data_IF_295872955856
#
_entry.id   IF_295872955856
#
_cell.length_a   1.000
_cell.length_b   1.000
_cell.length_c   1.000
_cell.angle_alpha   90.00
_cell.angle_beta   90.00
_cell.angle_gamma   90.00
#
_symmetry.space_group_name_H-M   'P 1'
#
loop_
_entity.id
_entity.type
_entity.pdbx_description
1 polymer ?
#
# COMPACT_ATOMS: atom_id res chain seq x y z
N UNK A 1 34.28 -61.02 -8.56
CA UNK A 1 33.55 -60.21 -7.65
C UNK A 1 33.63 -60.35 -6.47
N UNK A 2 33.98 -59.92 -5.64
CA UNK A 2 33.92 -60.06 -4.45
C UNK A 2 32.36 -59.83 -3.53
N UNK A 3 32.02 -60.70 -2.94
CA UNK A 3 31.25 -60.86 -1.97
C UNK A 3 30.37 -59.69 -1.06
N UNK A 4 31.24 -58.88 -0.33
CA UNK A 4 31.50 -57.65 0.52
C UNK A 4 30.65 -56.51 -0.40
N UNK A 5 30.90 -56.25 -1.82
CA UNK A 5 30.44 -55.16 -2.54
C UNK A 5 29.68 -55.75 -2.86
N UNK A 6 28.78 -56.48 -3.44
CA UNK A 6 27.57 -57.09 -3.78
C UNK A 6 26.46 -56.85 -2.58
N UNK A 7 26.72 -57.10 -0.98
CA UNK A 7 26.07 -56.80 0.09
C UNK A 7 25.96 -55.50 0.04
N UNK A 8 27.56 -54.52 0.00
CA UNK A 8 26.67 -53.31 0.07
C UNK A 8 26.12 -52.36 -0.75
N UNK A 9 26.16 -52.63 -1.97
CA UNK A 9 25.63 -51.87 -2.66
C UNK A 9 23.73 -52.24 -2.25
N UNK A 10 23.57 -53.84 -2.15
CA UNK A 10 22.47 -53.78 -1.40
C UNK A 10 21.48 -53.27 -0.58
N UNK A 11 22.71 -53.05 0.80
CA UNK A 11 22.63 -52.31 1.81
C UNK A 11 22.22 -50.37 1.23
N UNK A 12 23.16 -50.12 0.27
CA UNK A 12 23.34 -48.51 0.62
C UNK A 12 21.49 -48.18 -0.82
N UNK A 13 21.32 -49.53 -1.59
CA UNK A 13 20.13 -48.69 -2.69
C UNK A 13 18.55 -48.95 -1.39
N UNK A 14 18.55 -49.63 -0.11
CA UNK A 14 17.57 -50.36 0.38
C UNK A 14 17.31 -49.01 1.03
N UNK A 15 18.12 -48.63 1.75
CA UNK A 15 18.31 -47.00 2.27
C UNK A 15 18.02 -45.95 1.44
N UNK A 16 18.44 -45.80 0.26
CA UNK A 16 18.52 -44.74 -0.25
C UNK A 16 16.69 -44.61 -0.78
N UNK A 17 16.30 -46.33 -1.44
CA UNK A 17 14.90 -46.15 -1.59
C UNK A 17 13.81 -45.67 -0.12
N UNK A 18 14.10 -46.28 1.08
CA UNK A 18 13.19 -46.19 1.81
C UNK A 18 13.68 -44.47 2.21
N UNK A 19 14.79 -43.99 2.13
CA UNK A 19 14.77 -42.26 2.53
C UNK A 19 14.26 -41.82 1.13
N UNK A 20 13.92 -41.90 -0.21
CA UNK A 20 13.18 -41.43 -0.93
C UNK A 20 11.88 -41.55 -0.43
N UNK A 21 11.38 -42.96 -0.05
CA UNK A 21 9.48 -43.01 0.12
C UNK A 21 9.39 -42.15 1.30
N UNK A 22 10.12 -42.21 2.41
CA UNK A 22 10.13 -41.13 3.68
C UNK A 22 9.75 -40.09 3.63
N UNK A 23 10.45 -39.17 2.58
CA UNK A 23 10.31 -38.39 2.30
C UNK A 23 9.40 -37.20 1.11
N UNK A 24 9.03 -38.14 0.14
CA UNK A 24 7.90 -37.81 -0.78
C UNK A 24 6.72 -37.13 -0.10
N UNK A 25 6.38 -37.83 0.55
CA UNK A 25 5.24 -37.23 1.00
C UNK A 25 4.91 -35.79 2.18
N UNK A 26 6.31 -35.29 1.84
CA UNK A 26 6.66 -34.25 3.09
C UNK A 26 7.01 -32.89 2.23
N UNK A 27 7.45 -33.34 0.58
CA UNK A 27 7.66 -32.30 -0.44
C UNK A 27 6.86 -32.65 -1.90
N UNK A 28 5.55 -32.21 -1.73
CA UNK A 28 4.87 -32.61 -3.44
C UNK A 28 3.80 -31.05 -3.39
N UNK A 29 3.03 -31.12 -4.84
CA UNK A 29 2.18 -29.98 -4.20
C UNK A 29 0.98 -30.13 -3.51
N UNK A 30 0.35 -31.24 -2.83
CA UNK A 30 -0.34 -31.72 -2.06
C UNK A 30 0.06 -32.03 -0.51
N UNK A 31 1.41 -31.32 -0.52
CA UNK A 31 1.72 -31.31 1.09
C UNK A 31 1.36 -30.62 2.31
N UNK A 32 1.08 -31.19 3.27
CA UNK A 32 0.31 -30.63 4.47
C UNK A 32 0.88 -29.48 4.93
N UNK A 33 2.22 -28.97 4.69
CA UNK A 33 3.12 -27.90 5.10
C UNK A 33 2.22 -26.76 3.90
N UNK A 34 1.79 -27.00 2.80
CA UNK A 34 1.38 -25.80 2.29
C UNK A 34 0.27 -25.26 2.10
N UNK A 35 -0.77 -26.15 3.34
CA UNK A 35 -2.05 -25.80 3.66
C UNK A 35 -2.07 -24.83 5.23
N UNK A 36 -0.94 -24.72 5.69
CA UNK A 36 -0.79 -23.64 6.52
C UNK A 36 -0.73 -22.37 6.36
N UNK A 37 -1.83 -21.96 7.11
CA UNK A 37 -2.12 -20.63 6.56
C UNK A 37 -1.49 -19.06 7.54
N UNK A 38 -1.13 -18.23 7.52
CA UNK A 38 -1.10 -17.41 8.37
C UNK A 38 -2.25 -16.82 9.12
N UNK A 39 -2.02 -17.15 11.03
CA UNK A 39 -3.12 -16.88 11.90
C UNK A 39 -3.95 -15.61 11.55
N UNK A 40 -3.76 -14.25 10.90
CA UNK A 40 -3.84 -13.09 10.48
C UNK A 40 -4.40 -13.19 8.81
N UNK A 41 -5.42 -12.66 8.89
CA UNK A 41 -6.46 -12.71 7.64
C UNK A 41 -5.36 -12.23 6.22
N UNK A 42 -5.69 -13.08 5.27
CA UNK A 42 -4.78 -13.07 4.12
C UNK A 42 -5.88 -13.08 2.81
N UNK A 43 -5.66 -12.57 1.83
CA UNK A 43 -6.21 -12.76 0.39
C UNK A 43 -5.58 -12.46 -0.84
N UNK A 44 -6.08 -12.88 -2.05
CA UNK A 44 -5.42 -11.84 -3.49
C UNK A 44 -6.36 -12.10 -4.36
N UNK A 45 -6.20 -10.70 -5.04
CA UNK A 45 -7.03 -10.82 -6.22
C UNK A 45 -6.04 -9.87 -7.35
N UNK A 46 -5.98 -10.88 -8.52
CA UNK A 46 -4.83 -10.41 -9.39
C UNK A 46 -3.86 -10.24 -8.76
N UNK A 47 -3.21 -8.83 -9.19
CA UNK A 47 -1.87 -8.74 -8.86
C UNK A 47 -1.83 -8.21 -7.27
N UNK A 48 -2.90 -8.18 -6.81
CA UNK A 48 -2.91 -7.34 -5.21
C UNK A 48 -3.30 -8.93 -4.37
N UNK A 49 -1.96 -8.31 -3.61
CA UNK A 49 -2.32 -9.48 -1.77
C UNK A 49 -2.24 -8.68 -0.91
N UNK A 50 -3.70 -8.76 0.36
CA UNK A 50 -3.68 -8.11 1.14
C UNK A 50 -3.29 -9.46 2.54
N UNK A 51 -2.68 -8.84 3.22
CA UNK A 51 -1.97 -9.59 4.20
C UNK A 51 -2.10 -9.04 5.82
N UNK A 52 -2.08 -9.83 6.92
CA UNK A 52 -1.83 -9.80 8.08
C UNK A 52 -3.24 -8.59 8.73
N UNK A 53 -4.44 -8.86 7.95
CA UNK A 53 -5.70 -7.61 8.32
C UNK A 53 -6.19 -8.28 9.05
N UNK A 54 -6.23 -7.08 10.30
CA UNK A 54 -6.84 -7.33 11.43
C UNK A 54 -7.57 -5.92 11.70
N UNK A 55 -8.97 -6.28 12.88
CA UNK A 55 -9.36 -4.63 13.36
C UNK A 55 -8.97 -4.37 14.90
N UNK A 56 -8.48 -3.24 15.20
CA UNK A 56 -7.79 -3.05 16.44
C UNK A 56 -8.66 -2.06 17.41
N UNK A 57 -9.24 -2.51 18.36
CA UNK A 57 -10.13 -1.37 19.25
C UNK A 57 -9.79 -0.77 19.73
N UNK A 58 -9.94 0.60 20.18
CA UNK A 58 -9.55 1.39 21.16
C UNK A 58 -10.05 1.13 22.65
N UNK A 59 -9.07 1.08 23.54
CA UNK A 59 -8.87 0.72 24.78
C UNK A 59 -9.35 1.62 26.06
N UNK A 60 -9.03 3.07 25.28
CA UNK A 60 -9.20 4.26 25.83
C UNK A 60 -11.12 4.60 26.02
N UNK A 61 -12.25 3.55 25.68
CA UNK A 61 -13.44 4.12 25.66
C UNK A 61 -13.75 4.67 24.90
N UNK A 62 -13.07 5.11 23.73
CA UNK A 62 -13.90 5.94 22.64
C UNK A 62 -14.80 5.36 21.84
N UNK A 63 -14.29 4.50 21.74
CA UNK A 63 -14.94 3.50 20.70
C UNK A 63 -14.73 3.39 19.14
N UNK A 64 -13.65 3.68 19.06
CA UNK A 64 -12.51 3.82 18.06
C UNK A 64 -12.44 2.52 17.45
N UNK A 65 -11.85 2.32 16.38
CA UNK A 65 -11.11 0.76 15.59
C UNK A 65 -10.28 1.34 14.59
N UNK A 66 -9.37 0.56 14.37
CA UNK A 66 -8.42 0.87 13.25
C UNK A 66 -8.43 -0.84 12.38
N UNK A 67 -8.24 -0.12 11.25
CA UNK A 67 -7.86 -1.60 10.07
C UNK A 67 -6.36 -1.52 9.70
N UNK A 68 -5.65 -2.29 10.04
CA UNK A 68 -4.10 -2.89 10.40
C UNK A 68 -4.19 -3.83 8.78
N UNK A 69 -3.58 -3.94 8.49
CA UNK A 69 -3.19 -4.54 6.85
C UNK A 69 -1.95 -4.50 6.73
N UNK A 70 -0.85 -5.03 5.44
CA UNK A 70 -0.15 -4.67 4.55
C UNK A 70 -0.67 -5.24 2.95
N UNK A 71 -0.59 -4.29 2.15
CA UNK A 71 -1.11 -4.58 0.93
C UNK A 71 -0.04 -4.75 -0.40
N UNK A 72 0.01 -5.34 -0.78
CA UNK A 72 0.93 -5.79 -1.80
C UNK A 72 0.78 -5.66 -3.39
N UNK A 73 1.25 -5.34 -4.10
CA UNK A 73 1.01 -5.00 -5.52
C UNK A 73 2.20 -5.50 -6.50
N UNK A 74 2.21 -6.66 -6.54
CA UNK A 74 3.17 -7.24 -7.57
C UNK A 74 2.88 -7.16 -9.26
N UNK A 75 1.99 -6.13 -9.45
CA UNK A 75 1.63 -6.01 -11.40
C UNK A 75 2.34 -4.60 -11.00
N UNK A 76 2.55 -4.34 -12.47
CA UNK A 76 3.21 -2.80 -12.97
C UNK A 76 3.01 -1.97 -13.15
N UNK A 77 1.93 -1.67 -12.22
CA UNK A 77 1.06 -0.39 -12.28
C UNK A 77 1.06 0.21 -10.71
N UNK A 78 1.35 1.34 -10.30
CA UNK A 78 0.43 1.81 -9.11
C UNK A 78 -0.94 1.80 -9.12
N UNK A 79 -1.55 0.93 -7.57
CA UNK A 79 -2.84 1.68 -7.02
C UNK A 79 -2.92 2.42 -6.04
N UNK A 80 -4.30 3.18 -5.93
CA UNK A 80 -4.47 3.84 -4.98
C UNK A 80 -5.77 3.21 -4.04
N UNK A 81 -5.41 3.26 -3.07
CA UNK A 81 -6.08 2.98 -1.72
C UNK A 81 -7.92 3.99 -1.53
N UNK A 82 -8.43 4.21 -2.11
CA UNK A 82 -9.87 4.79 -2.61
C UNK A 82 -10.29 4.48 -1.01
N UNK A 83 -10.49 3.55 -0.36
CA UNK A 83 -11.35 3.21 0.61
C UNK A 83 -11.36 2.03 1.61
N UNK A 84 -11.37 1.63 2.74
CA UNK A 84 -11.72 0.78 3.26
C UNK A 84 -12.87 0.75 4.39
N UNK A 85 -13.53 -0.57 4.40
CA UNK A 85 -14.89 -0.25 5.00
C UNK A 85 -14.73 -1.88 5.89
N UNK A 86 -15.83 -1.87 6.94
CA UNK A 86 -15.75 -2.30 8.19
C UNK A 86 -17.09 -2.80 8.47
N UNK A 87 -17.39 -4.19 8.26
CA UNK A 87 -19.34 -4.50 7.79
C UNK A 87 -20.62 -3.14 7.19
N UNK A 88 -19.68 -2.54 6.02
CA UNK A 88 -20.43 -1.29 5.15
C UNK A 88 -19.90 -0.34 5.67
N UNK A 89 -19.15 -0.02 6.94
CA UNK A 89 -18.89 1.52 7.44
C UNK A 89 -17.63 1.56 7.10
N UNK A 90 -17.90 2.89 6.57
CA UNK A 90 -16.21 3.40 5.50
C UNK A 90 -15.34 3.88 6.70
N UNK A 91 -14.53 3.80 7.06
CA UNK A 91 -13.28 3.65 7.91
C UNK A 91 -12.56 5.43 7.17
N UNK A 92 -12.00 6.31 8.14
CA UNK A 92 -11.67 7.57 7.20
C UNK A 92 -10.37 6.91 7.34
N UNK A 93 -9.70 7.70 6.03
CA UNK A 93 -8.29 7.40 5.71
C UNK A 93 -7.13 8.52 5.32
N UNK A 94 -6.17 7.86 6.46
CA UNK A 94 -4.92 9.26 5.93
C UNK A 94 -3.60 8.43 5.54
N UNK A 95 -2.88 9.19 4.69
CA UNK A 95 -1.60 9.14 4.01
C UNK A 95 -0.66 8.50 5.32
N UNK A 96 0.22 8.04 5.19
CA UNK A 96 1.79 7.74 6.16
C UNK A 96 2.21 9.50 6.48
N UNK A 97 3.24 9.53 7.14
CA UNK A 97 3.33 10.50 7.75
C UNK A 97 4.55 11.25 6.48
N UNK A 98 4.54 12.15 5.99
CA UNK A 98 4.78 13.14 4.92
C UNK A 98 4.44 12.69 3.24
N UNK A 99 3.93 11.85 3.58
CA UNK A 99 3.35 11.21 1.70
C UNK A 99 1.77 12.53 1.87
N UNK A 100 1.21 12.39 0.72
CA UNK A 100 -0.28 12.97 -0.17
C UNK A 100 -1.09 11.93 -0.67
N UNK A 101 -0.84 10.81 -0.81
CA UNK A 101 -1.77 9.71 -1.44
C UNK A 101 -1.61 8.50 -0.45
N UNK A 102 -2.70 7.68 -0.95
CA UNK A 102 -2.33 6.01 -0.15
C UNK A 102 -2.07 5.14 -1.38
N UNK A 103 -0.88 5.36 -1.95
CA UNK A 103 -0.37 4.29 -2.92
C UNK A 103 -0.04 3.22 -2.44
N UNK A 104 -0.16 2.34 -3.41
CA UNK A 104 0.56 0.81 -3.30
C UNK A 104 1.29 0.88 -4.76
N UNK A 105 2.50 0.86 -4.72
CA UNK A 105 3.42 1.36 -5.94
C UNK A 105 3.66 -0.22 -6.22
N UNK A 106 3.85 -0.36 -7.91
CA UNK A 106 4.57 -1.53 -8.70
C UNK A 106 5.62 -1.91 -7.87
N UNK A 107 5.40 -3.37 -8.13
CA UNK A 107 6.20 -3.91 -7.50
C UNK A 107 6.87 -3.84 -5.68
N UNK A 108 5.39 -2.96 -4.91
CA UNK A 108 5.67 -2.43 -3.70
C UNK A 108 4.67 -3.27 -2.71
N UNK A 109 4.90 -2.12 -1.46
CA UNK A 109 3.86 -2.65 -0.66
C UNK A 109 3.47 -0.96 0.06
N UNK A 110 1.45 -0.77 0.71
CA UNK A 110 1.55 -0.13 1.28
C UNK A 110 1.04 -0.40 2.87
N UNK A 111 1.83 -0.18 3.84
CA UNK A 111 1.45 -0.63 5.54
C UNK A 111 0.14 0.49 6.00
N UNK A 112 -0.65 -0.56 6.89
CA UNK A 112 -1.95 -0.12 7.29
C UNK A 112 -1.98 -0.25 8.44
N UNK A 113 -1.97 0.88 9.18
CA UNK A 113 -1.67 0.99 11.16
C UNK A 113 -0.05 0.61 11.21
N UNK A 114 0.27 1.49 12.55
CA UNK A 114 0.77 1.99 13.37
C UNK A 114 1.86 3.61 13.63
N UNK A 115 2.15 3.98 13.99
CA UNK A 115 2.58 5.15 14.37
C UNK A 115 3.55 5.89 13.19
N UNK A 116 2.57 6.69 12.19
CA UNK A 116 3.17 7.48 11.72
C UNK A 116 3.05 6.69 9.86
N UNK A 117 2.52 5.34 10.43
CA UNK A 117 2.72 4.95 9.14
C UNK A 117 1.06 5.07 8.30
N UNK A 118 0.47 4.49 7.06
CA UNK A 118 -1.21 4.95 6.86
C UNK A 118 -1.98 4.40 7.85
N UNK A 119 -3.16 5.45 8.03
CA UNK A 119 -4.30 4.36 8.28
C UNK A 119 -5.68 4.80 8.01
N UNK A 120 -6.44 3.84 8.76
CA UNK A 120 -7.54 3.73 8.40
C UNK A 120 -8.68 3.50 9.45
N UNK A 121 -9.17 4.51 10.14
CA UNK A 121 -9.90 4.65 11.44
C UNK A 121 -11.03 4.82 11.08
N UNK A 122 -12.07 3.69 12.31
CA UNK A 122 -13.32 3.52 12.25
C UNK A 122 -13.61 4.64 12.77
N UNK A 123 -14.23 5.60 13.46
CA UNK A 123 -14.60 6.28 14.74
C UNK A 123 -15.78 5.95 15.16
N UNK A 124 -17.09 4.77 14.65
CA UNK A 124 -17.76 3.90 15.89
C UNK A 124 -17.88 2.82 15.18
N UNK A 125 -17.04 1.78 16.17
CA UNK A 125 -16.69 0.34 15.69
C UNK A 125 -17.73 -0.24 16.15
N UNK A 126 -18.88 0.51 17.32
CA UNK A 126 -19.87 -0.20 17.86
C UNK A 126 -21.11 -0.38 16.89
N UNK A 127 -21.22 0.69 15.75
CA UNK A 127 -22.57 0.69 14.67
C UNK A 127 -21.52 -0.14 13.61
N UNK A 128 -20.52 -0.43 13.89
CA UNK A 128 -20.43 -1.65 12.93
C UNK A 128 -20.24 -2.82 13.43
N UNK A 129 -20.59 -2.74 14.36
CA UNK A 129 -20.85 -4.59 15.43
C UNK A 129 -19.87 -4.98 15.27
N UNK A 130 -18.48 -4.42 15.64
CA UNK A 130 -17.20 -4.96 15.84
C UNK A 130 -16.99 -5.19 17.47
N UNK A 131 -16.54 -6.19 17.53
CA UNK A 131 -16.53 -6.55 18.81
C UNK A 131 -15.04 -8.05 18.65
N UNK A 132 -14.53 -7.35 20.33
CA UNK A 132 -13.09 -8.78 20.27
C UNK A 132 -13.46 -10.02 20.05
N UNK A 133 -12.53 -10.92 19.48
CA UNK A 133 -12.80 -12.48 19.51
C UNK A 133 -13.47 -12.15 18.46
N UNK A 134 -14.60 -11.61 17.83
CA UNK A 134 -14.71 -11.82 16.65
C UNK A 134 -14.05 -11.84 15.17
N UNK A 135 -15.02 -11.77 14.13
CA UNK A 135 -14.32 -11.69 12.53
C UNK A 135 -15.03 -10.70 11.82
N UNK A 136 -14.64 -9.80 11.11
CA UNK A 136 -15.50 -9.04 10.70
C UNK A 136 -15.08 -9.05 8.86
N UNK A 137 -15.83 -8.72 7.89
CA UNK A 137 -15.86 -8.48 6.75
C UNK A 137 -15.11 -7.10 6.74
N UNK A 138 -13.63 -7.20 5.95
CA UNK A 138 -13.61 -6.01 5.57
C UNK A 138 -13.29 -5.70 4.21
N UNK A 139 -13.37 -4.78 3.48
CA UNK A 139 -13.17 -4.25 2.26
C UNK A 139 -12.31 -3.61 2.02
N UNK A 140 -11.44 -3.51 0.77
CA UNK A 140 -10.42 -2.56 0.24
C UNK A 140 -10.33 -2.15 -1.24
N UNK A 141 -10.40 -0.77 -1.32
CA UNK A 141 -11.29 -0.33 -2.40
C UNK A 141 -9.98 0.31 -2.96
N UNK A 142 -9.45 -0.34 -4.27
CA UNK A 142 -8.32 -0.29 -4.99
C UNK A 142 -8.93 0.47 -6.03
N UNK A 143 -8.09 1.12 -6.34
CA UNK A 143 -8.60 2.40 -8.29
C UNK A 143 -8.33 1.64 -9.00
N UNK A 144 -7.71 0.04 -9.64
CA UNK A 144 -8.19 -0.20 -10.47
C UNK A 144 -8.49 -2.08 -10.35
N UNK A 145 -7.72 -2.86 -9.34
CA UNK A 145 -8.62 -3.46 -9.02
C UNK A 145 -9.93 -3.84 -8.32
N UNK A 146 -10.42 -2.44 -8.07
CA UNK A 146 -11.74 -2.39 -7.10
C UNK A 146 -11.75 -2.82 -5.53
N UNK A 147 -12.90 -3.83 -5.45
CA UNK A 147 -13.52 -4.50 -3.92
C UNK A 147 -12.68 -5.64 -3.78
N UNK A 148 -11.43 -5.39 -3.08
CA UNK A 148 -10.72 -6.72 -2.66
C UNK A 148 -11.46 -6.86 -0.90
N UNK A 149 -11.94 -8.30 -0.67
CA UNK A 149 -12.62 -9.00 0.12
C UNK A 149 -12.03 -9.68 1.00
N UNK A 150 -12.13 -9.65 2.78
CA UNK A 150 -11.57 -10.83 3.11
C UNK A 150 -12.46 -10.65 4.59
N UNK A 151 -12.23 -11.65 6.19
CA UNK A 151 -12.93 -11.34 6.96
C UNK A 151 -11.67 -11.60 8.12
N UNK A 152 -11.68 -10.29 8.38
CA UNK A 152 -10.58 -9.72 9.42
C UNK A 152 -10.57 -10.24 10.90
N UNK A 153 -10.02 -10.48 11.94
CA UNK A 153 -10.32 -10.86 13.33
C UNK A 153 -10.06 -9.77 13.70
N UNK A 154 -10.84 -9.86 15.15
CA UNK A 154 -10.91 -8.58 15.96
C UNK A 154 -9.96 -8.94 17.44
N UNK A 155 -8.80 -7.35 17.24
CA UNK A 155 -8.40 -7.53 18.54
C UNK A 155 -8.14 -6.43 19.56
N UNK A 156 -8.06 -6.32 20.73
CA UNK A 156 -8.01 -4.56 21.56
C UNK A 156 -6.89 -4.45 21.20
N UNK A 157 -6.10 -3.10 21.22
CA UNK A 157 -5.25 -2.44 21.78
C UNK A 157 -4.03 -3.10 22.39
N UNK A 158 -3.82 -4.31 22.68
CA UNK A 158 -3.15 -4.73 24.15
C UNK A 158 -2.09 -5.61 23.55
N UNK A 159 -1.04 -5.75 24.46
CA UNK A 159 -0.09 -6.43 23.50
C UNK A 159 0.66 -6.48 22.77
N UNK A 160 0.57 -7.42 21.61
CA UNK A 160 1.48 -7.30 20.64
C UNK A 160 0.31 -5.94 19.18
N UNK A 161 -0.60 -5.81 19.32
CA UNK A 161 -1.69 -4.73 18.90
C UNK A 161 -1.78 -3.19 19.49
N UNK A 162 -1.12 -3.06 20.81
CA UNK A 162 -0.76 -1.66 21.27
C UNK A 162 -0.13 -0.65 20.34
N UNK A 163 0.65 -1.03 19.47
CA UNK A 163 1.23 0.02 19.03
C UNK A 163 0.87 0.67 17.38
N UNK A 164 -0.58 0.01 16.89
CA UNK A 164 -1.58 -0.19 15.95
C UNK A 164 -3.01 0.14 16.01
N UNK A 165 -3.21 0.16 17.42
CA UNK A 165 -4.56 0.60 17.51
C UNK A 165 -4.85 2.38 17.41
N UNK A 166 -6.48 2.41 17.72
CA UNK A 166 -6.36 4.07 17.07
C UNK A 166 -6.18 5.22 17.57
N UNK A 167 -5.11 5.32 18.62
CA UNK A 167 -3.90 5.97 19.33
C UNK A 167 -2.45 6.24 18.55
N UNK A 168 -2.93 5.27 17.67
CA UNK A 168 -1.42 5.69 17.00
C UNK A 168 -1.86 6.11 15.34
N UNK A 169 -2.66 6.37 15.17
CA UNK A 169 -3.61 6.64 13.51
C UNK A 169 -2.19 8.44 13.46
N UNK A 170 -1.67 8.79 12.34
CA UNK A 170 -1.62 10.02 12.31
C UNK A 170 -1.88 11.29 12.51
N UNK A 171 -3.38 10.85 12.43
CA UNK A 171 -4.54 11.65 12.94
C UNK A 171 -5.10 12.05 14.16
N UNK A 172 -4.18 11.09 15.41
CA UNK A 172 -4.46 11.35 16.74
C UNK A 172 -3.55 12.28 17.18
N UNK A 173 -2.59 12.67 16.16
CA UNK A 173 -1.86 13.72 16.61
C UNK A 173 -1.77 14.81 16.77
N UNK A 174 -2.96 15.18 17.08
CA UNK A 174 -2.98 17.19 17.63
C UNK A 174 -1.61 17.38 17.71
N UNK A 175 -1.51 18.75 17.02
CA UNK A 175 -0.03 19.27 17.75
C UNK A 175 -0.71 19.56 19.18
N UNK A 176 1.06 19.05 19.70
CA UNK A 176 1.48 19.46 21.05
C UNK A 176 1.58 20.71 21.11
N UNK A 177 0.50 21.03 22.63
CA UNK A 177 0.89 22.51 23.13
C UNK A 177 2.53 22.35 23.67
N UNK A 178 3.29 23.22 23.36
CA UNK A 178 4.68 23.82 23.76
C UNK A 178 5.64 24.50 22.74
N UNK A 179 4.98 24.93 21.74
CA UNK A 179 5.85 26.25 20.86
C UNK A 179 5.40 27.28 20.45
N UNK A 180 5.42 27.93 21.92
CA UNK A 180 5.40 29.38 21.66
C UNK A 180 5.69 29.80 20.91
N UNK A 181 5.21 30.16 19.67
CA UNK A 181 5.52 31.30 18.54
C UNK A 181 5.29 32.72 19.01
N UNK A 182 6.05 33.14 19.71
CA UNK A 182 6.22 35.05 20.16
C UNK A 182 5.12 35.86 19.34
N UNK A 183 4.65 35.73 18.28
CA UNK A 183 5.10 36.71 17.30
C UNK A 183 4.00 37.90 17.64
N UNK A 184 4.57 39.04 18.19
CA UNK A 184 4.32 40.10 19.12
C UNK A 184 4.10 41.14 17.71
N UNK A 185 2.55 41.81 17.10
CA UNK A 185 2.79 42.50 16.02
C UNK A 185 1.07 43.49 17.32
N UNK A 186 1.41 44.95 17.18
CA UNK A 186 0.76 45.74 17.97
C UNK A 186 0.10 46.75 17.08
N UNK A 187 -1.44 46.27 17.03
CA UNK A 187 -2.03 47.60 16.42
C UNK A 187 -2.52 48.79 16.98
N UNK A 188 -2.26 49.59 16.32
CA UNK A 188 -2.29 50.93 16.86
C UNK A 188 -3.67 52.15 15.95
N UNK A 189 -4.12 52.46 15.92
CA UNK A 189 -5.54 52.85 15.54
C UNK A 189 -5.98 54.41 15.05
N UNK A 190 -6.39 54.90 14.55
CA UNK A 190 -7.21 55.79 13.83
C UNK A 190 -6.37 57.29 12.65
N UNK A 191 -6.71 58.33 12.59
CA UNK A 191 -8.31 58.56 11.82
C UNK A 191 -8.53 59.28 10.94
N UNK A 192 -9.50 59.17 9.99
CA UNK A 192 -9.94 60.19 8.85
C UNK A 192 -9.32 60.91 7.75
N UNK A 193 -9.99 61.32 6.70
CA UNK A 193 -9.64 61.94 5.37
C UNK A 193 -9.82 63.45 4.67
N UNK A 194 -9.59 63.26 3.71
CA UNK A 194 -10.11 64.44 2.70
C UNK A 194 -8.81 64.77 1.71
N UNK A 195 -8.72 65.37 0.84
CA UNK A 195 -9.94 65.86 -0.51
C UNK A 195 -8.89 66.53 -1.76
N UNK A 196 -9.46 66.99 -2.67
CA UNK A 196 -9.40 67.57 -3.99
C UNK A 196 -8.31 66.87 -4.60
N UNK A 197 -8.01 67.17 -5.70
CA UNK A 197 -6.63 67.04 -6.76
C UNK A 197 -6.57 66.84 -8.11
N UNK A 198 -7.02 68.22 -8.95
CA UNK A 198 -7.23 68.25 -10.00
C UNK A 198 -5.63 68.12 -10.90
N UNK A 199 -5.22 67.97 -11.93
CA UNK A 199 -5.69 67.44 -13.51
C UNK A 199 -4.34 66.37 -14.19
N UNK A 200 -4.73 66.07 -15.38
CA UNK A 200 -5.45 66.23 -16.37
C UNK A 200 -4.90 65.63 -17.77
N UNK A 201 -5.58 65.10 -18.50
CA UNK A 201 -5.28 64.68 -20.10
C UNK A 201 -4.20 64.24 -20.74
N UNK A 202 -3.77 63.18 -21.29
CA UNK A 202 -2.42 62.87 -22.29
C UNK A 202 -1.89 61.55 -22.95
N UNK A 203 -2.60 61.39 -23.72
CA UNK A 203 -2.85 60.27 -24.73
C UNK A 203 -2.23 60.93 -26.46
N UNK A 204 -2.07 59.76 -27.19
CA UNK A 204 -0.93 59.08 -27.63
C UNK A 204 0.02 59.20 -28.66
N UNK A 205 1.13 58.67 -28.84
CA UNK A 205 1.95 57.95 -29.73
C UNK A 205 2.97 57.30 -29.70
N UNK A 206 3.21 56.01 -30.12
CA UNK A 206 3.79 55.90 -31.74
C UNK A 206 4.67 55.74 -32.05
N UNK A 207 5.10 54.55 -32.72
CA UNK A 207 6.68 54.72 -33.45
C UNK A 207 7.86 54.34 -32.87
N UNK A 208 8.61 53.21 -33.32
CA UNK A 208 9.02 52.17 -34.42
C UNK A 208 10.32 51.61 -34.55
N UNK A 209 10.07 50.28 -35.40
CA UNK A 209 11.16 49.62 -35.73
C UNK A 209 11.74 48.79 -34.77
N UNK A 210 12.84 47.83 -34.97
CA UNK A 210 13.10 46.56 -35.95
C UNK A 210 14.10 45.67 -35.73
N UNK A 211 14.06 44.06 -36.28
CA UNK A 211 15.42 44.08 -36.27
C UNK A 211 15.20 42.27 -35.49
N UNK A 212 15.37 41.31 -35.68
CA UNK A 212 14.92 40.32 -37.20
C UNK A 212 16.58 39.35 -36.90
N UNK A 213 15.92 38.10 -37.80
CA UNK A 213 16.87 36.81 -38.25
C UNK A 213 17.72 36.14 -36.88
N UNK A 214 17.76 34.77 -37.13
CA UNK A 214 18.85 34.00 -36.81
C UNK A 214 18.41 32.98 -35.64
N UNK A 215 18.55 31.55 -35.73
CA UNK A 215 18.37 30.98 -36.58
C UNK A 215 17.93 29.56 -36.39
N UNK A 216 18.13 28.63 -37.84
CA UNK A 216 17.21 27.54 -37.70
C UNK A 216 17.89 26.09 -37.52
N UNK A 217 17.20 25.34 -37.18
CA UNK A 217 18.01 23.83 -36.60
C UNK A 217 16.68 22.69 -36.52
N UNK A 218 17.24 21.62 -37.39
CA UNK A 218 15.83 20.77 -37.66
C UNK A 218 16.06 19.45 -36.62
N UNK A 219 15.01 18.95 -36.52
CA UNK A 219 14.52 17.40 -35.35
C UNK A 219 15.36 16.70 -36.13
N UNK A 220 15.26 15.46 -35.78
CA UNK A 220 15.86 13.86 -36.09
C UNK A 220 14.79 13.16 -35.29
N UNK A 221 13.55 12.24 -36.38
CA UNK A 221 13.21 11.15 -35.89
C UNK A 221 13.87 10.17 -36.62
N UNK A 222 14.30 9.13 -35.79
CA UNK A 222 15.18 7.71 -36.57
C UNK A 222 14.50 6.36 -35.38
N UNK A 223 13.10 6.16 -35.76
CA UNK A 223 13.27 4.67 -35.59
C UNK A 223 13.67 3.45 -35.93
N UNK A 224 14.27 2.39 -35.68
CA UNK A 224 14.73 1.06 -36.03
C UNK A 224 14.31 -0.14 -35.57
N UNK A 225 13.83 -0.70 -35.92
CA UNK A 225 13.75 -2.36 -35.72
C UNK A 225 13.06 -3.12 -37.26
N UNK A 226 12.87 -4.67 -37.11
CA UNK A 226 13.53 -5.21 -35.96
C UNK A 226 15.17 -6.38 -36.55
N UNK A 227 15.10 -7.41 -36.59
CA UNK A 227 14.15 -9.11 -36.67
C UNK A 227 13.83 -9.27 -34.93
N UNK A 228 13.89 -10.71 -34.66
CA UNK A 228 12.97 -11.53 -35.42
C UNK A 228 13.96 -12.79 -35.37
N UNK A 229 13.94 -13.86 -35.14
CA UNK A 229 14.48 -15.19 -34.96
C UNK A 229 13.56 -16.64 -34.48
N UNK A 230 13.03 -16.65 -35.90
CA UNK A 230 12.08 -17.77 -35.68
C UNK A 230 13.10 -19.19 -36.37
N UNK A 231 12.67 -20.35 -35.13
CA UNK A 231 14.05 -21.24 -35.02
C UNK A 231 13.31 -22.80 -34.96
N UNK A 232 13.04 -23.85 -35.39
CA UNK A 232 12.88 -25.19 -35.50
C UNK A 232 13.20 -25.70 -34.29
N UNK A 233 12.15 -26.62 -33.39
CA UNK A 233 10.98 -27.54 -34.06
C UNK A 233 11.29 -28.50 -33.44
N UNK A 234 10.46 -29.51 -32.47
CA UNK A 234 10.81 -30.85 -32.61
C UNK A 234 9.78 -31.09 -31.96
N UNK A 235 8.65 -32.31 -32.67
CA UNK A 235 7.99 -33.35 -32.23
C UNK A 235 8.51 -34.19 -31.56
N UNK A 236 8.42 -34.81 -30.85
CA UNK A 236 8.09 -36.30 -29.95
C UNK A 236 6.90 -37.15 -29.18
N UNK A 237 6.73 -38.37 -29.39
CA UNK A 237 5.48 -39.38 -29.58
C UNK A 237 6.16 -40.52 -29.00
N UNK A 238 5.55 -40.71 -28.01
CA UNK A 238 5.73 -41.86 -27.59
C UNK A 238 6.50 -42.19 -26.25
N UNK A 239 6.00 -42.38 -25.17
CA UNK A 239 5.29 -44.10 -24.74
C UNK A 239 4.63 -43.53 -23.54
#
# INVERSE_FOLDING_TARGET
MSSSLRRGTLAATALALAAVSLTACGAGNDAQTLEIKPDNAATHVGDIKIQNANVVTGTDGTGEATVTARIFNDGNKDQTLKGVSVSGSRAELSPAKGEKKLVVPAGGSLKLGGKGEASALLTDAKRAGVKDGNAQPVTFDLSSTGAVKLKAAVFPAEGAYKTVGPTSSPSSQGPKPGSSASSSESAGPGDKPGEEGRTGSGQPREQDRQGEQGGQGQPSDAASSPPDATGQGGAHAGH
#
